data_IF_972297944403
#
_entry.id   IF_972297944403
#
_cell.length_a   1.000
_cell.length_b   1.000
_cell.length_c   1.000
_cell.angle_alpha   90.00
_cell.angle_beta   90.00
_cell.angle_gamma   90.00
#
_symmetry.space_group_name_H-M   'P 1'
#
loop_
_entity.id
_entity.type
_entity.pdbx_description
1 polymer ?
#
# COMPACT_ATOMS: atom_id res chain seq x y z
N UNK A 1 -31.39 15.02 -4.91
CA UNK A 1 -30.70 16.21 -4.58
C UNK A 1 -29.75 15.82 -3.53
N UNK A 2 -28.57 15.32 -3.66
CA UNK A 2 -27.72 14.79 -2.19
C UNK A 2 -27.21 16.41 -2.03
N UNK A 3 -27.27 16.30 -0.46
CA UNK A 3 -27.14 17.62 0.57
C UNK A 3 -25.30 17.63 0.27
N UNK A 4 -24.78 18.66 0.01
CA UNK A 4 -23.85 18.84 -0.09
C UNK A 4 -23.22 18.90 1.43
N UNK A 5 -22.18 17.29 1.81
CA UNK A 5 -21.94 18.01 2.71
C UNK A 5 -20.52 18.48 3.62
N UNK A 6 -21.16 19.60 4.07
CA UNK A 6 -20.45 20.81 4.35
C UNK A 6 -18.58 20.04 5.15
N UNK A 7 -17.64 19.97 4.54
CA UNK A 7 -16.45 19.38 4.93
C UNK A 7 -15.92 20.68 5.71
N UNK A 8 -14.98 19.80 7.50
CA UNK A 8 -14.88 20.73 8.40
C UNK A 8 -13.53 20.97 7.36
N UNK A 9 -13.38 22.36 8.06
CA UNK A 9 -11.60 23.49 7.73
C UNK A 9 -10.45 22.65 7.72
N UNK A 10 -10.58 21.44 8.62
CA UNK A 10 -9.33 20.43 8.50
C UNK A 10 -9.11 19.21 7.88
N UNK A 11 -10.61 19.36 6.55
CA UNK A 11 -10.30 18.39 5.94
C UNK A 11 -9.70 18.35 4.93
N UNK A 12 -8.67 17.06 5.01
CA UNK A 12 -7.66 17.36 3.86
C UNK A 12 -7.99 16.14 2.75
N UNK A 13 -9.26 15.36 2.70
CA UNK A 13 -9.96 14.33 1.76
C UNK A 13 -9.84 15.19 0.16
N UNK A 14 -8.54 14.64 -0.45
CA UNK A 14 -8.59 14.91 -1.83
C UNK A 14 -9.99 14.67 -3.06
N UNK A 15 -10.21 15.69 -3.49
CA UNK A 15 -11.51 15.65 -4.33
C UNK A 15 -10.76 15.97 -5.52
N UNK A 16 -11.84 16.36 -7.02
CA UNK A 16 -11.56 16.52 -8.09
C UNK A 16 -12.76 17.71 -8.37
N UNK A 17 -12.52 18.89 -8.89
CA UNK A 17 -13.25 19.73 -9.76
C UNK A 17 -13.85 19.15 -11.43
N UNK A 18 -14.32 19.98 -11.74
CA UNK A 18 -14.97 19.16 -12.94
C UNK A 18 -13.42 19.58 -14.20
N UNK A 19 -13.37 20.91 -13.84
CA UNK A 19 -11.67 21.13 -14.91
C UNK A 19 -10.48 20.12 -14.66
N UNK A 20 -10.76 19.46 -13.15
CA UNK A 20 -9.39 18.37 -12.55
C UNK A 20 -9.92 17.18 -13.66
N UNK A 21 -11.09 16.68 -13.34
CA UNK A 21 -11.73 15.49 -14.35
C UNK A 21 -11.13 15.66 -15.69
N UNK A 22 -11.68 16.76 -16.18
CA UNK A 22 -11.34 17.12 -17.63
C UNK A 22 -9.63 16.51 -18.15
N UNK A 23 -8.90 17.50 -17.29
CA UNK A 23 -7.64 17.65 -17.63
C UNK A 23 -6.99 16.47 -16.96
N UNK A 24 -6.97 15.09 -16.02
CA UNK A 24 -6.15 13.87 -15.43
C UNK A 24 -7.24 12.82 -16.99
N UNK A 25 -8.50 12.93 -17.04
CA UNK A 25 -8.57 11.79 -17.89
C UNK A 25 -7.85 12.18 -19.35
N UNK A 26 -7.48 12.84 -19.55
CA UNK A 26 -6.72 13.19 -20.92
C UNK A 26 -5.83 12.87 -20.72
N UNK A 27 -5.27 12.05 -19.52
CA UNK A 27 -3.79 11.77 -19.37
C UNK A 27 -3.78 10.14 -19.00
N UNK A 28 -5.25 9.78 -18.88
CA UNK A 28 -4.81 8.72 -18.76
C UNK A 28 -4.95 7.40 -19.86
N UNK A 29 -4.21 6.51 -19.70
CA UNK A 29 -3.78 5.65 -21.11
C UNK A 29 -5.27 4.44 -21.18
N UNK A 30 -6.14 4.68 -22.60
CA UNK A 30 -6.77 3.71 -23.01
C UNK A 30 -6.24 2.13 -23.21
N UNK A 31 -7.42 1.41 -22.90
CA UNK A 31 -7.11 -0.49 -23.12
C UNK A 31 -6.35 -0.33 -24.65
N UNK A 32 -6.90 0.42 -25.74
CA UNK A 32 -5.98 0.02 -26.89
C UNK A 32 -5.11 0.83 -27.26
N UNK A 33 -4.70 1.62 -26.35
CA UNK A 33 -2.65 2.08 -26.32
C UNK A 33 -2.16 1.31 -24.83
N UNK A 34 -2.13 0.16 -23.97
CA UNK A 34 -1.70 -0.94 -23.20
C UNK A 34 -0.46 -1.39 -23.44
N UNK A 35 0.19 -0.96 -24.92
CA UNK A 35 1.34 -1.28 -25.07
C UNK A 35 2.57 -0.25 -24.02
N UNK A 36 2.32 1.03 -24.17
CA UNK A 36 2.99 1.93 -23.39
C UNK A 36 2.82 2.39 -21.94
N UNK A 37 2.28 1.05 -21.12
CA UNK A 37 2.31 0.96 -19.93
C UNK A 37 3.05 1.40 -18.49
N UNK A 38 4.01 1.41 -19.14
CA UNK A 38 5.03 1.79 -17.56
C UNK A 38 4.66 3.47 -17.15
N UNK A 39 4.68 3.61 -16.13
CA UNK A 39 4.04 4.88 -15.26
C UNK A 39 3.20 5.47 -15.79
N UNK A 40 2.06 4.49 -15.92
CA UNK A 40 0.58 5.37 -16.73
C UNK A 40 -0.27 4.36 -15.50
N UNK A 41 -1.49 5.38 -15.64
CA UNK A 41 -3.10 4.18 -15.00
C UNK A 41 -3.60 4.13 -16.43
N UNK A 42 -4.02 2.97 -16.54
CA UNK A 42 -4.39 2.18 -17.54
C UNK A 42 -6.37 2.13 -17.00
N UNK A 43 -7.23 3.58 -17.79
CA UNK A 43 -8.36 2.81 -17.68
C UNK A 43 -9.27 1.95 -18.34
N UNK A 44 -9.93 1.11 -18.04
CA UNK A 44 -10.72 -0.10 -18.30
C UNK A 44 -10.69 -0.96 -17.72
N UNK A 45 -10.94 -2.20 -18.50
CA UNK A 45 -11.57 -3.46 -17.70
C UNK A 45 -10.43 -4.52 -17.42
N UNK A 46 -10.18 -4.92 -16.67
CA UNK A 46 -8.81 -5.77 -16.10
C UNK A 46 -8.70 -6.62 -17.50
N UNK A 47 -9.81 -7.46 -17.75
CA UNK A 47 -9.71 -8.57 -18.79
C UNK A 47 -9.84 -8.16 -20.24
N UNK A 48 -9.80 -7.13 -20.52
CA UNK A 48 -9.62 -6.82 -22.08
C UNK A 48 -8.18 -5.99 -22.13
N UNK A 49 -7.08 -5.44 -21.16
CA UNK A 49 -5.94 -5.27 -21.13
C UNK A 49 -4.84 -6.29 -20.51
N UNK A 50 -5.25 -7.25 -19.92
CA UNK A 50 -4.31 -8.51 -19.94
C UNK A 50 -3.94 -9.15 -20.59
N UNK A 51 -4.37 -9.24 -21.89
CA UNK A 51 -3.94 -10.18 -23.02
C UNK A 51 -2.92 -8.99 -24.05
N UNK A 52 -3.17 -7.53 -23.43
CA UNK A 52 -2.39 -7.15 -24.35
C UNK A 52 -0.88 -6.47 -23.25
N UNK A 53 -0.51 -7.24 -22.61
CA UNK A 53 0.56 -6.87 -21.57
C UNK A 53 1.31 -7.91 -21.37
N UNK A 54 2.77 -8.06 -22.02
CA UNK A 54 3.75 -8.09 -22.51
C UNK A 54 3.86 -9.65 -21.42
N UNK A 55 4.40 -10.46 -21.44
CA UNK A 55 5.01 -11.76 -19.90
C UNK A 55 6.01 -10.75 -19.70
N UNK A 56 6.39 -11.38 -18.53
CA UNK A 56 7.55 -11.06 -17.45
C UNK A 56 7.82 -9.59 -17.49
N UNK A 57 6.82 -8.60 -17.25
CA UNK A 57 6.93 -7.29 -16.87
C UNK A 57 6.73 -6.51 -15.93
N UNK A 58 6.96 -7.16 -15.20
CA UNK A 58 6.71 -6.54 -13.60
C UNK A 58 7.78 -7.22 -12.91
N UNK A 59 8.25 -6.88 -11.26
CA UNK A 59 8.72 -7.63 -10.36
C UNK A 59 8.06 -7.23 -9.44
N UNK A 60 7.21 -6.73 -9.21
CA UNK A 60 5.71 -6.89 -8.01
C UNK A 60 4.60 -6.74 -8.65
N UNK A 61 4.04 -7.43 -8.00
CA UNK A 61 2.29 -7.09 -8.09
C UNK A 61 1.76 -6.78 -6.50
N UNK A 62 0.70 -6.01 -6.55
CA UNK A 62 -0.21 -6.12 -5.39
C UNK A 62 -1.59 -6.07 -5.55
N UNK A 63 -2.57 -6.75 -5.17
CA UNK A 63 -3.98 -6.71 -5.76
C UNK A 63 -4.89 -7.33 -4.81
N UNK A 64 -5.62 -5.66 -4.74
CA UNK A 64 -6.92 -5.56 -3.66
C UNK A 64 -7.96 -5.74 -4.37
N UNK A 65 -8.28 -7.06 -4.93
CA UNK A 65 -9.49 -7.69 -6.13
C UNK A 65 -10.69 -6.87 -4.66
N UNK A 66 -11.85 -6.97 -5.52
CA UNK A 66 -12.80 -6.85 -4.27
C UNK A 66 -13.44 -8.34 -4.02
N UNK A 67 -13.85 -8.02 -2.79
CA UNK A 67 -13.93 -9.02 -1.30
C UNK A 67 -15.03 -9.94 -1.94
N UNK A 68 -15.92 -11.21 -1.36
CA UNK A 68 -16.97 -12.21 -1.51
C UNK A 68 -17.73 -11.44 -0.61
N UNK A 69 -17.93 -9.58 -0.69
CA UNK A 69 -18.82 -9.05 -0.20
C UNK A 69 -20.29 -8.68 -1.03
N UNK A 70 -21.63 -8.46 -0.67
CA UNK A 70 -22.57 -7.36 -1.35
C UNK A 70 -21.75 -6.42 -0.93
N UNK A 71 -21.27 -5.21 -2.19
CA UNK A 71 -20.72 -4.70 -2.23
C UNK A 71 -21.34 -3.52 -3.20
N UNK A 72 -21.47 -2.09 -3.13
CA UNK A 72 -21.68 -1.32 -4.60
C UNK A 72 -20.15 -0.08 -5.05
N UNK A 73 -19.58 -0.41 -5.60
CA UNK A 73 -18.46 0.75 -6.14
C UNK A 73 -19.13 1.11 -7.38
N UNK A 74 -19.64 2.49 -6.87
CA UNK A 74 -19.83 3.43 -8.28
C UNK A 74 -20.61 3.16 -8.96
N UNK A 75 -21.99 1.93 -8.40
CA UNK A 75 -23.08 1.49 -9.28
C UNK A 75 -22.41 -0.08 -9.77
N UNK A 76 -21.00 -0.53 -9.57
CA UNK A 76 -20.69 -1.92 -10.10
C UNK A 76 -21.17 -2.52 -8.75
N UNK A 77 -22.19 -3.29 -8.58
CA UNK A 77 -23.28 -3.89 -7.41
C UNK A 77 -22.11 -5.71 -7.57
N UNK A 78 -21.17 -5.84 -6.71
CA UNK A 78 -20.73 -6.94 -6.42
C UNK A 78 -21.69 -7.65 -5.33
N UNK A 79 -21.99 -9.14 -5.56
CA UNK A 79 -22.65 -10.11 -4.46
C UNK A 79 -21.94 -10.94 -4.12
N UNK A 80 -22.30 -11.10 -2.51
CA UNK A 80 -21.74 -12.27 -1.73
C UNK A 80 -22.01 -13.57 -2.92
N UNK A 81 -20.70 -14.54 -2.79
CA UNK A 81 -21.07 -16.08 -3.54
C UNK A 81 -20.78 -17.10 -2.70
N UNK A 82 -20.31 -18.21 -2.91
CA UNK A 82 -19.84 -18.86 -2.34
C UNK A 82 -18.39 -19.00 -2.31
N UNK A 83 -17.78 -19.68 -1.69
CA UNK A 83 -16.45 -19.95 -1.85
C UNK A 83 -15.89 -20.71 -2.85
N UNK A 84 -16.36 -21.38 -3.52
CA UNK A 84 -15.75 -21.68 -5.02
C UNK A 84 -16.07 -21.27 -6.38
N UNK A 85 -17.55 -20.57 -6.01
CA UNK A 85 -17.88 -19.21 -7.13
C UNK A 85 -16.52 -18.14 -7.03
N UNK A 86 -16.26 -17.47 -5.49
CA UNK A 86 -15.26 -16.71 -5.68
C UNK A 86 -13.82 -17.29 -6.01
N UNK A 87 -13.60 -18.04 -5.48
CA UNK A 87 -12.26 -18.88 -6.26
C UNK A 87 -12.78 -19.38 -7.99
N UNK A 88 -13.45 -19.46 -8.74
CA UNK A 88 -13.99 -19.22 -9.66
C UNK A 88 -13.66 -18.08 -10.63
N UNK A 89 -13.76 -16.62 -9.78
CA UNK A 89 -13.56 -15.49 -10.16
C UNK A 89 -11.73 -15.04 -9.59
N UNK A 90 -11.39 -15.64 -8.90
CA UNK A 90 -9.69 -15.69 -8.83
C UNK A 90 -9.02 -16.31 -10.12
N UNK A 91 -9.48 -17.21 -9.96
CA UNK A 91 -9.04 -18.36 -11.33
C UNK A 91 -9.15 -17.58 -12.40
N UNK A 92 -9.93 -16.98 -12.86
CA UNK A 92 -9.91 -16.45 -14.03
C UNK A 92 -8.82 -14.92 -14.58
N UNK A 93 -8.53 -14.04 -13.45
CA UNK A 93 -6.82 -13.61 -13.91
C UNK A 93 -5.95 -13.96 -13.01
N UNK A 94 -5.87 -14.32 -12.06
CA UNK A 94 -4.59 -15.14 -10.92
C UNK A 94 -3.75 -15.58 -11.84
N UNK A 95 -4.01 -16.57 -12.88
CA UNK A 95 -2.98 -16.67 -13.86
C UNK A 95 -2.03 -16.23 -14.66
N UNK A 96 -2.89 -15.21 -15.21
CA UNK A 96 -2.34 -13.71 -15.86
C UNK A 96 -1.48 -13.53 -14.81
N UNK A 97 -1.57 -12.71 -13.79
CA UNK A 97 -0.44 -12.55 -12.95
C UNK A 97 0.56 -13.32 -12.79
N UNK A 98 0.57 -14.88 -12.91
CA UNK A 98 1.73 -15.53 -12.56
C UNK A 98 2.67 -14.85 -14.35
N UNK A 99 2.28 -15.37 -15.47
CA UNK A 99 2.63 -14.92 -16.62
C UNK A 99 3.71 -13.53 -16.94
N UNK A 100 2.95 -12.51 -16.45
CA UNK A 100 3.17 -10.97 -16.32
C UNK A 100 4.45 -10.53 -15.30
N UNK A 101 4.35 -11.68 -14.00
CA UNK A 101 5.48 -11.50 -12.92
C UNK A 101 6.87 -12.31 -13.43
N UNK A 102 8.19 -11.24 -13.33
CA UNK A 102 9.28 -11.81 -13.67
C UNK A 102 9.48 -13.28 -12.63
N UNK A 103 10.04 -14.22 -12.85
CA UNK A 103 10.80 -14.94 -12.29
C UNK A 103 11.25 -14.91 -10.57
N UNK A 104 12.15 -13.43 -10.34
CA UNK A 104 12.31 -13.08 -9.00
C UNK A 104 11.35 -12.45 -8.44
N UNK A 105 9.62 -12.43 -9.10
CA UNK A 105 9.16 -11.09 -8.58
C UNK A 105 7.50 -12.22 -7.75
N UNK A 106 7.19 -10.78 -7.07
CA UNK A 106 6.07 -11.63 -5.69
C UNK A 106 4.99 -11.06 -5.85
N UNK A 107 3.95 -11.20 -5.66
CA UNK A 107 2.48 -11.24 -5.78
C UNK A 107 1.99 -10.84 -4.05
N UNK A 108 1.40 -10.05 -3.87
CA UNK A 108 0.62 -9.48 -2.75
C UNK A 108 -0.39 -9.29 -2.99
N UNK A 109 -1.75 -10.18 -2.19
CA UNK A 109 -3.32 -10.05 -2.25
C UNK A 109 -4.41 -9.91 -1.42
N UNK A 110 -4.56 -8.71 -1.42
CA UNK A 110 -5.80 -9.17 0.26
C UNK A 110 -6.73 -9.51 -0.27
N UNK A 111 -7.21 -9.77 0.97
CA UNK A 111 -8.48 -10.55 1.78
C UNK A 111 -8.85 -10.06 2.79
N UNK A 112 -10.31 -10.61 2.94
CA UNK A 112 -11.32 -10.53 3.96
C UNK A 112 -11.68 -11.74 4.90
N UNK A 113 -11.80 -12.35 5.60
CA UNK A 113 -12.05 -13.30 6.27
C UNK A 113 -12.70 -14.23 5.78
N UNK A 114 -13.62 -13.46 5.12
CA UNK A 114 -14.73 -14.91 4.10
C UNK A 114 -13.77 -15.19 2.31
N UNK A 115 -12.99 -14.57 2.47
CA UNK A 115 -12.35 -14.67 0.94
C UNK A 115 -11.20 -15.39 1.14
N UNK A 116 -10.49 -15.58 2.73
CA UNK A 116 -9.42 -16.17 2.92
C UNK A 116 -9.17 -17.81 2.40
N UNK A 117 -10.21 -18.53 2.06
CA UNK A 117 -10.10 -19.78 1.88
C UNK A 117 -9.54 -19.84 0.47
N UNK A 118 -10.39 -19.08 -0.25
CA UNK A 118 -10.39 -19.00 -1.78
C UNK A 118 -9.43 -18.21 -2.34
N UNK A 119 -8.54 -17.30 -1.73
CA UNK A 119 -7.08 -16.27 -1.89
C UNK A 119 -6.32 -17.54 -1.55
N UNK A 120 -6.02 -18.37 -0.53
CA UNK A 120 -5.15 -19.46 -0.27
C UNK A 120 -5.19 -20.04 -1.33
N UNK A 121 -6.26 -21.04 -2.19
CA UNK A 121 -6.40 -22.06 -2.24
C UNK A 121 -5.61 -21.96 -3.71
N UNK A 122 -6.42 -20.58 -4.22
CA UNK A 122 -5.91 -20.58 -5.72
C UNK A 122 -4.61 -19.32 -5.80
N UNK A 123 -4.38 -19.01 -4.65
CA UNK A 123 -2.50 -18.42 -4.81
C UNK A 123 -1.73 -20.07 -4.79
N UNK A 124 -1.77 -20.75 -4.17
CA UNK A 124 -1.45 -22.52 -4.22
C UNK A 124 -1.48 -23.27 -5.58
N UNK A 125 -2.15 -23.00 -6.03
CA UNK A 125 -2.34 -23.71 -7.46
C UNK A 125 -1.44 -22.60 -8.29
N UNK A 126 -1.10 -21.53 -8.41
CA UNK A 126 -0.26 -20.67 -9.25
C UNK A 126 1.01 -20.63 -9.03
N UNK A 127 1.00 -20.07 -7.37
CA UNK A 127 2.56 -19.42 -7.04
C UNK A 127 3.18 -20.34 -6.30
N UNK A 128 3.84 -19.87 -5.29
CA UNK A 128 4.88 -20.35 -4.16
C UNK A 128 4.36 -19.57 -3.23
N UNK A 129 3.16 -20.07 -1.83
CA UNK A 129 2.98 -19.59 -0.90
C UNK A 129 4.14 -19.14 0.10
N UNK A 130 4.13 -18.09 0.58
CA UNK A 130 5.26 -17.85 1.27
C UNK A 130 4.87 -17.63 2.60
N UNK A 131 4.13 -16.13 2.93
CA UNK A 131 3.37 -16.32 4.17
C UNK A 131 1.47 -15.46 4.36
N UNK A 132 1.05 -15.20 5.52
CA UNK A 132 -0.13 -14.48 5.22
C UNK A 132 0.11 -13.42 6.33
N UNK A 133 0.03 -12.60 6.14
CA UNK A 133 0.26 -11.45 6.96
C UNK A 133 -1.37 -10.53 7.35
N UNK A 134 -1.38 -10.41 8.68
CA UNK A 134 -2.93 -9.93 9.18
C UNK A 134 -2.43 -8.40 9.46
N UNK A 135 -3.47 -7.54 8.43
CA UNK A 135 -3.42 -5.90 9.15
C UNK A 135 -4.49 -5.91 10.49
N UNK A 136 -4.25 -5.41 11.30
CA UNK A 136 -5.06 -4.30 12.31
C UNK A 136 -5.62 -2.76 11.41
N UNK A 137 -7.07 -3.36 11.54
CA UNK A 137 -7.25 -1.75 11.33
C UNK A 137 -8.48 -1.65 12.48
N UNK A 138 -7.70 -0.07 12.41
CA UNK A 138 -9.02 0.44 13.26
C UNK A 138 -10.03 1.04 13.43
N UNK A 139 -10.77 1.22 12.17
CA UNK A 139 -12.05 1.71 11.95
C UNK A 139 -12.92 0.12 11.95
N UNK A 140 -14.56 1.25 12.38
CA UNK A 140 -15.89 -0.13 12.18
C UNK A 140 -16.09 0.31 13.55
N UNK A 141 -17.66 0.52 13.21
CA UNK A 141 -18.54 -0.02 14.42
C UNK A 141 -18.58 -0.69 15.32
N UNK A 142 -18.65 -1.29 16.53
CA UNK A 142 -18.59 -2.80 17.04
C UNK A 142 -19.89 -3.68 16.51
N UNK A 143 -20.08 -4.85 16.25
CA UNK A 143 -21.47 -5.59 15.99
C UNK A 143 -21.84 -5.98 17.38
N UNK A 144 -23.16 -5.89 17.02
CA UNK A 144 -23.95 -6.15 18.06
C UNK A 144 -24.30 -7.93 18.47
N UNK A 145 -23.79 -8.75 17.62
CA UNK A 145 -24.40 -10.01 17.60
C UNK A 145 -23.26 -10.77 17.39
N UNK A 146 -22.03 -10.39 16.96
CA UNK A 146 -20.97 -11.03 16.71
C UNK A 146 -20.03 -10.28 16.89
N UNK A 147 -18.25 -11.07 16.29
CA UNK A 147 -17.27 -10.13 16.76
C UNK A 147 -16.83 -8.89 15.81
N UNK A 148 -16.79 -7.77 16.05
CA UNK A 148 -16.19 -6.81 14.86
C UNK A 148 -15.08 -7.36 14.11
N UNK A 149 -15.33 -7.30 12.55
CA UNK A 149 -14.26 -7.26 11.86
C UNK A 149 -12.95 -6.42 11.89
N UNK A 150 -11.69 -6.54 12.62
CA UNK A 150 -11.37 -5.61 12.87
C UNK A 150 -9.57 -5.94 11.96
N UNK A 151 -9.54 -6.57 11.62
CA UNK A 151 -8.36 -7.11 10.21
C UNK A 151 -8.87 -7.15 8.66
N UNK A 152 -7.77 -6.95 7.96
CA UNK A 152 -7.73 -7.65 6.49
C UNK A 152 -6.34 -8.40 6.90
N UNK A 153 -6.29 -9.56 5.69
CA UNK A 153 -5.40 -10.80 5.71
C UNK A 153 -4.57 -10.19 4.30
N UNK A 154 -3.49 -10.28 3.53
CA UNK A 154 -2.31 -10.11 2.50
C UNK A 154 -1.51 -11.41 2.62
N UNK A 155 -2.05 -12.33 1.40
CA UNK A 155 -1.08 -13.42 1.03
C UNK A 155 0.10 -13.05 0.56
N UNK A 156 0.72 -13.25 0.91
CA UNK A 156 2.94 -12.98 0.24
C UNK A 156 2.87 -14.46 -0.79
N UNK A 157 2.89 -14.34 -1.74
CA UNK A 157 3.62 -15.53 -2.78
C UNK A 157 4.65 -15.09 -3.58
N UNK A 158 5.41 -15.93 -4.23
CA UNK A 158 5.98 -15.91 -5.10
C UNK A 158 6.14 -16.44 -6.34
N UNK A 159 7.15 -15.41 -7.52
CA UNK A 159 6.83 -16.80 -8.79
C UNK A 159 7.88 -18.08 -8.85
N UNK A 160 9.03 -18.08 -7.80
CA UNK A 160 9.78 -19.01 -7.47
C UNK A 160 10.51 -19.03 -6.75
N UNK A 161 11.29 -20.06 -5.94
CA UNK A 161 12.18 -20.20 -4.47
C UNK A 161 13.42 -18.77 -4.77
N UNK A 162 13.79 -18.06 -5.80
CA UNK A 162 14.72 -16.80 -6.04
C UNK A 162 13.97 -15.90 -6.13
N UNK A 163 13.43 -14.91 -4.51
CA UNK A 163 12.87 -13.62 -4.97
C UNK A 163 14.13 -12.52 -4.18
N UNK A 164 13.20 -11.57 -4.18
CA UNK A 164 13.91 -10.36 -3.65
C UNK A 164 13.18 -9.92 -2.89
N UNK A 165 13.84 -9.81 -1.78
CA UNK A 165 13.02 -9.89 -0.20
C UNK A 165 14.00 -9.12 0.89
N UNK A 166 13.83 -7.68 1.53
CA UNK A 166 14.84 -6.98 2.10
C UNK A 166 14.30 -6.67 3.20
N UNK A 167 14.59 -7.43 4.53
CA UNK A 167 13.78 -7.36 5.77
C UNK A 167 14.76 -6.15 6.45
N UNK A 168 15.43 -5.79 6.24
CA UNK A 168 16.77 -4.07 6.88
C UNK A 168 15.56 -3.23 5.91
N UNK A 169 15.27 -3.26 4.97
CA UNK A 169 14.36 -1.54 4.75
C UNK A 169 13.19 -1.63 5.03
N UNK A 170 12.60 -2.61 6.29
CA UNK A 170 11.27 -2.34 6.37
C UNK A 170 11.24 -3.07 8.23
N UNK A 171 12.49 -2.49 8.50
CA UNK A 171 12.19 -2.79 10.35
C UNK A 171 11.42 -1.31 10.43
N UNK A 172 11.14 -2.00 11.79
CA UNK A 172 9.69 -1.17 12.84
C UNK A 172 10.72 -0.76 13.96
N UNK A 173 10.67 1.05 14.21
CA UNK A 173 11.15 1.24 15.56
C UNK A 173 9.88 1.99 16.48
N UNK A 174 10.07 0.77 17.39
CA UNK A 174 9.12 0.61 19.00
C UNK A 174 9.32 1.68 19.85
N UNK A 175 8.94 2.04 20.59
CA UNK A 175 8.93 2.50 22.20
C UNK A 175 8.93 1.38 22.64
N UNK A 176 10.44 1.09 23.58
CA UNK A 176 10.42 0.22 24.75
C UNK A 176 10.13 0.75 26.40
N UNK A 177 9.43 -0.61 26.38
CA UNK A 177 7.99 -0.29 27.79
C UNK A 177 9.42 -0.96 28.63
N UNK A 178 9.63 -1.96 28.55
CA UNK A 178 10.47 -2.17 30.01
C UNK A 178 11.92 -2.39 29.28
N UNK A 179 13.07 -1.78 29.75
CA UNK A 179 14.22 -1.22 29.13
C UNK A 179 15.04 -2.60 29.75
N UNK A 180 15.64 -3.30 29.38
CA UNK A 180 16.85 -4.20 29.92
C UNK A 180 17.85 -3.68 29.99
N UNK A 181 18.84 -4.04 30.89
CA UNK A 181 20.02 -3.21 30.92
C UNK A 181 21.17 -4.72 31.29
N UNK A 182 22.23 -4.65 30.86
CA UNK A 182 23.66 -5.46 31.02
C UNK A 182 24.12 -4.34 32.63
N UNK A 183 24.75 -5.32 33.24
CA UNK A 183 25.60 -4.84 34.24
C UNK A 183 26.76 -4.71 34.05
N UNK A 184 26.65 -3.20 33.47
CA UNK A 184 26.34 -1.88 34.28
C UNK A 184 26.10 -1.07 33.99
N UNK A 185 24.85 -1.58 33.25
CA UNK A 185 23.33 -0.74 33.26
C UNK A 185 23.36 -0.37 31.89
N UNK A 186 24.36 -0.67 31.01
CA UNK A 186 24.50 -0.41 29.74
C UNK A 186 23.04 -1.29 29.01
N UNK A 187 22.07 0.14 27.95
CA UNK A 187 21.01 -0.36 27.49
C UNK A 187 21.60 -1.77 26.20
N UNK A 188 20.27 -3.13 26.50
CA UNK A 188 20.47 -3.91 26.14
C UNK A 188 19.44 -3.97 24.90
N UNK A 189 19.91 -3.60 23.46
CA UNK A 189 18.80 -4.02 22.19
C UNK A 189 18.04 -2.74 21.74
N UNK A 190 18.31 -1.33 22.23
CA UNK A 190 17.63 -0.74 22.61
C UNK A 190 18.24 0.64 22.71
N UNK A 191 18.01 1.78 22.03
CA UNK A 191 18.73 3.42 21.87
C UNK A 191 17.94 3.80 23.28
N UNK A 192 18.78 4.86 23.89
CA UNK A 192 18.19 6.42 24.34
C UNK A 192 18.00 7.41 23.63
N UNK A 193 16.99 8.13 23.37
CA UNK A 193 17.47 9.22 22.26
C UNK A 193 16.68 10.85 23.48
N UNK A 194 16.89 11.36 22.99
CA UNK A 194 16.04 12.60 23.35
C UNK A 194 14.36 12.59 23.40
N UNK A 195 14.14 11.86 22.13
CA UNK A 195 12.51 12.04 22.15
C UNK A 195 12.11 10.40 22.94
N UNK A 196 12.96 9.65 23.62
CA UNK A 196 12.73 8.28 24.24
C UNK A 196 13.74 7.04 23.79
N UNK A 197 13.01 6.13 24.51
CA UNK A 197 13.62 4.90 24.34
C UNK A 197 12.89 3.94 23.43
N UNK A 198 13.56 3.51 22.29
CA UNK A 198 13.46 3.34 20.70
C UNK A 198 14.72 1.72 20.69
N UNK A 199 13.80 0.62 20.19
CA UNK A 199 14.40 -0.19 19.50
C UNK A 199 14.25 -0.60 18.18
N UNK A 200 14.91 -0.96 17.15
CA UNK A 200 14.99 -1.69 15.89
C UNK A 200 14.00 -3.42 15.86
N UNK A 201 13.26 -3.41 15.64
CA UNK A 201 12.44 -4.71 15.86
C UNK A 201 12.45 -5.18 13.85
N UNK A 202 12.56 -6.60 13.73
CA UNK A 202 12.21 -7.07 12.71
C UNK A 202 10.38 -7.11 12.11
N UNK A 203 10.32 -6.88 10.66
CA UNK A 203 8.41 -6.48 10.55
C UNK A 203 8.11 -8.14 11.22
N UNK A 204 7.13 -8.52 11.82
CA UNK A 204 6.16 -9.46 11.59
C UNK A 204 5.05 -9.95 10.72
N UNK A 205 4.31 -10.76 10.71
CA UNK A 205 2.89 -11.17 9.93
C UNK A 205 1.32 -10.64 10.50
N UNK A 206 2.00 -9.59 11.44
CA UNK A 206 0.78 -8.85 12.63
C UNK A 206 1.06 -7.70 12.45
N UNK A 207 0.45 -6.78 11.48
CA UNK A 207 0.75 -5.27 11.20
C UNK A 207 -0.26 -4.69 12.05
N UNK A 208 0.26 -4.10 13.17
CA UNK A 208 -0.78 -3.34 14.47
C UNK A 208 -0.30 -1.81 13.94
N UNK A 209 0.83 -1.66 13.71
CA UNK A 209 1.73 -0.05 13.11
C UNK A 209 0.65 0.92 12.32
N UNK A 210 0.04 0.22 11.61
CA UNK A 210 -0.71 0.88 9.97
C UNK A 210 -2.13 1.50 10.09
N UNK A 211 -2.31 2.94 10.11
CA UNK A 211 -3.84 3.34 10.28
C UNK A 211 -4.08 3.38 8.96
N UNK A 212 -5.82 2.55 8.83
CA UNK A 212 -6.73 3.67 7.38
C UNK A 212 -6.18 5.03 6.97
N UNK A 213 -6.32 5.22 6.10
CA UNK A 213 -6.38 6.78 5.62
C UNK A 213 -7.84 7.25 6.35
N UNK A 214 -7.88 8.82 6.78
CA UNK A 214 -9.01 9.58 7.73
C UNK A 214 -9.09 11.09 6.91
N UNK A 215 -9.94 11.46 7.11
CA UNK A 215 -9.91 12.81 6.48
C UNK A 215 -9.16 13.88 6.86
N UNK A 216 -8.20 13.85 7.81
CA UNK A 216 -7.22 15.07 8.33
C UNK A 216 -5.96 14.38 7.85
N UNK A 217 -5.30 13.30 6.91
CA UNK A 217 -4.47 12.78 6.03
C UNK A 217 -4.75 13.27 4.90
N UNK A 218 -3.10 13.67 4.30
CA UNK A 218 -3.40 14.06 3.37
C UNK A 218 -3.21 13.07 1.96
N UNK A 219 -3.11 12.12 2.03
CA UNK A 219 -3.09 10.99 1.25
C UNK A 219 -4.69 10.63 1.12
N UNK A 220 -5.51 11.05 2.41
CA UNK A 220 -6.57 10.39 2.47
C UNK A 220 -7.70 10.88 0.76
N UNK A 221 -8.30 9.71 0.49
CA UNK A 221 -10.01 10.51 -1.02
C UNK A 221 -10.90 9.94 -0.68
N UNK A 222 -11.82 10.27 -1.15
CA UNK A 222 -13.08 9.57 -1.20
C UNK A 222 -13.46 7.96 -1.15
N UNK A 223 -12.19 7.62 -1.51
CA UNK A 223 -12.58 6.12 -2.18
C UNK A 223 -12.89 5.22 -0.68
N UNK A 224 -13.86 4.59 -0.83
CA UNK A 224 -14.77 3.59 0.29
C UNK A 224 -13.17 2.64 0.93
N UNK A 225 -12.48 1.92 0.03
CA UNK A 225 -11.09 1.14 0.62
C UNK A 225 -9.78 1.49 0.49
N UNK A 226 -10.19 2.42 0.39
CA UNK A 226 -8.10 3.00 -0.07
C UNK A 226 -7.51 2.22 1.26
N UNK A 227 -6.31 1.74 0.61
CA UNK A 227 -5.63 1.18 1.25
C UNK A 227 -4.59 2.33 1.93
N UNK A 228 -3.57 2.59 3.00
CA UNK A 228 -2.55 3.28 3.59
C UNK A 228 -1.03 3.27 2.53
N UNK A 229 -0.49 4.63 2.23
CA UNK A 229 0.84 4.11 1.64
C UNK A 229 1.50 3.62 2.43
N UNK A 230 1.21 4.07 3.78
CA UNK A 230 2.59 2.95 5.22
C UNK A 230 2.36 1.34 4.39
N UNK A 231 1.25 1.12 4.42
CA UNK A 231 1.13 -0.88 3.97
C UNK A 231 1.92 -0.96 2.60
N UNK A 232 1.55 -0.05 1.35
CA UNK A 232 2.41 0.03 -0.03
C UNK A 232 3.95 0.13 -0.07
N UNK A 233 4.36 1.12 1.39
CA UNK A 233 5.98 1.15 1.40
C UNK A 233 6.31 0.02 2.15
N UNK A 234 5.66 -0.60 2.76
CA UNK A 234 6.49 -1.58 3.53
C UNK A 234 6.38 -2.76 2.14
N UNK A 235 5.37 -3.41 1.71
CA UNK A 235 5.47 -4.34 0.71
C UNK A 235 6.68 -3.54 -0.43
N UNK A 236 6.28 -2.32 -0.76
CA UNK A 236 7.57 -2.22 -2.09
C UNK A 236 8.78 -2.05 -1.72
N UNK A 237 8.86 -1.84 -0.51
CA UNK A 237 10.49 -1.69 0.09
C UNK A 237 11.01 -3.16 0.04
N UNK A 238 10.15 -4.17 0.59
CA UNK A 238 10.69 -5.57 1.08
C UNK A 238 10.79 -6.22 -0.37
N UNK A 239 9.93 -6.29 -1.11
CA UNK A 239 9.88 -6.97 -2.36
C UNK A 239 10.28 -6.39 -3.87
N UNK A 240 10.89 -5.07 -3.62
CA UNK A 240 11.60 -4.54 -4.93
C UNK A 240 12.82 -3.62 -4.70
N UNK A 241 13.22 -3.71 -6.06
CA UNK A 241 14.94 -2.72 -6.13
C UNK A 241 13.76 -1.23 -6.75
N UNK A 242 14.54 -0.16 -6.63
CA UNK A 242 14.78 1.01 -7.60
C UNK A 242 15.05 0.65 -8.94
N UNK A 243 13.54 1.59 -10.06
CA UNK A 243 13.20 1.23 -10.92
C UNK A 243 12.82 0.15 -11.44
N UNK A 244 12.03 -1.10 -10.47
CA UNK A 244 11.56 -2.34 -10.35
C UNK A 244 10.28 -1.87 -10.91
N UNK A 245 9.70 -2.61 -11.59
CA UNK A 245 8.13 -2.31 -11.81
C UNK A 245 7.27 -2.53 -11.16
N UNK A 246 6.41 -1.88 -10.39
CA UNK A 246 5.27 -2.59 -9.73
C UNK A 246 3.60 -2.15 -10.40
N UNK A 247 2.97 -3.48 -10.34
CA UNK A 247 1.46 -3.90 -10.92
C UNK A 247 0.17 -3.51 -10.14
N UNK A 248 -0.29 -2.76 -10.11
CA UNK A 248 -1.51 -3.15 -9.53
C UNK A 248 -3.24 -3.13 -10.63
N UNK A 249 -3.71 -4.56 -10.37
CA UNK A 249 -4.81 -5.16 -11.44
C UNK A 249 -6.02 -4.40 -11.35
N UNK A 250 -6.12 -3.69 -9.56
CA UNK A 250 -7.40 -2.96 -8.97
C UNK A 250 -7.08 -1.72 -8.60
N UNK A 251 -5.98 -0.78 -9.23
CA UNK A 251 -6.16 0.60 -8.70
C UNK A 251 -6.71 1.11 -7.65
N UNK A 252 -7.44 1.36 -7.67
CA UNK A 252 -8.53 2.57 -7.32
C UNK A 252 -8.31 3.68 -6.92
N UNK A 253 -7.85 4.33 -6.10
CA UNK A 253 -7.34 5.77 -5.91
C UNK A 253 -5.76 5.88 -5.85
N UNK A 254 -5.42 4.81 -6.61
CA UNK A 254 -3.84 4.53 -6.94
C UNK A 254 -2.93 4.92 -6.19
N UNK A 255 -3.38 4.26 -4.78
CA UNK A 255 -2.18 4.20 -3.83
C UNK A 255 -0.97 3.39 -4.08
N UNK A 256 -0.96 2.56 -4.93
CA UNK A 256 0.10 1.33 -5.17
C UNK A 256 1.13 2.44 -6.12
N UNK A 257 0.59 2.79 -7.02
CA UNK A 257 1.16 3.61 -8.27
C UNK A 257 1.85 5.09 -7.71
N UNK A 258 1.22 5.81 -6.35
CA UNK A 258 1.67 7.04 -5.45
C UNK A 258 2.92 6.68 -4.71
N UNK A 259 3.05 5.10 -3.52
CA UNK A 259 3.85 4.96 -3.35
C UNK A 259 4.77 4.86 -4.12
N UNK A 260 5.14 3.61 -5.31
CA UNK A 260 6.41 3.39 -6.10
C UNK A 260 6.93 4.38 -6.18
N UNK A 261 6.45 5.03 -7.08
CA UNK A 261 6.78 6.72 -7.97
C UNK A 261 8.00 7.57 -6.49
N UNK A 262 6.99 7.20 -5.13
CA UNK A 262 7.76 8.25 -3.99
C UNK A 262 8.63 7.63 -3.33
N UNK A 263 8.84 5.85 -3.88
CA UNK A 263 10.14 5.24 -3.53
C UNK A 263 10.97 4.61 -4.74
N UNK A 264 10.71 5.60 -6.15
CA UNK A 264 11.34 5.61 -7.25
C UNK A 264 11.55 4.05 -8.18
N UNK A 265 10.73 3.64 -7.68
CA UNK A 265 9.83 2.71 -8.86
C UNK A 265 8.99 2.82 -10.04
N UNK A 266 9.12 2.20 -11.25
CA UNK A 266 8.01 2.42 -11.97
C UNK A 266 6.79 1.28 -11.69
N UNK A 267 5.64 2.25 -12.12
CA UNK A 267 4.51 1.49 -12.12
C UNK A 267 3.44 1.19 -13.18
N UNK A 268 3.11 0.67 -12.98
CA UNK A 268 1.19 0.79 -14.36
C UNK A 268 -0.01 0.17 -13.03
N UNK A 269 -0.75 0.81 -13.37
CA UNK A 269 -1.94 -0.10 -13.14
C UNK A 269 -3.09 0.10 -13.76
N UNK A 270 -4.26 -0.65 -13.33
CA UNK A 270 -5.63 -0.86 -14.11
C UNK A 270 -6.68 -0.66 -13.10
N UNK A 271 -8.07 0.59 -13.68
CA UNK A 271 -9.08 1.08 -13.38
C UNK A 271 -9.81 0.73 -13.65
N UNK A 272 -11.31 0.44 -13.14
CA UNK A 272 -12.49 1.04 -14.40
C UNK A 272 -12.88 1.95 -13.98
N UNK A 273 -12.97 2.86 -12.96
CA UNK A 273 -13.75 3.82 -12.42
C UNK A 273 -12.84 4.98 -12.88
N UNK A 274 -13.72 5.72 -13.63
CA UNK A 274 -12.73 6.69 -14.50
C UNK A 274 -12.63 7.93 -13.21
N UNK A 275 -13.43 8.24 -12.27
CA UNK A 275 -13.47 9.05 -11.30
C UNK A 275 -12.09 8.73 -10.19
N UNK A 276 -12.39 7.69 -9.95
CA UNK A 276 -10.73 6.53 -9.31
C UNK A 276 -9.73 6.99 -10.48
N UNK A 277 -9.74 6.40 -11.46
CA UNK A 277 -8.33 6.92 -12.48
C UNK A 277 -8.27 8.30 -12.52
N UNK A 278 -9.09 9.32 -12.50
CA UNK A 278 -8.70 10.96 -12.41
C UNK A 278 -7.74 11.05 -10.74
N UNK A 279 -8.65 10.43 -9.79
CA UNK A 279 -7.79 10.63 -8.69
C UNK A 279 -6.89 10.23 -8.38
N UNK A 280 -6.07 9.03 -8.92
CA UNK A 280 -4.90 8.61 -9.00
C UNK A 280 -4.08 9.30 -9.67
N UNK A 281 -4.25 10.11 -10.74
CA UNK A 281 -3.50 10.86 -11.45
C UNK A 281 -3.15 12.06 -10.70
N UNK A 282 -4.45 12.47 -9.97
CA UNK A 282 -4.15 13.87 -9.30
C UNK A 282 -2.70 13.71 -8.20
N UNK A 283 -3.45 12.44 -7.27
CA UNK A 283 -2.50 11.97 -6.24
C UNK A 283 -1.00 12.31 -6.73
N UNK A 284 -1.10 11.01 -7.92
CA UNK A 284 0.39 11.22 -8.79
C UNK A 284 1.41 12.50 -9.03
N UNK A 285 0.76 13.41 -9.67
CA UNK A 285 1.35 14.74 -9.44
C UNK A 285 1.58 15.74 -8.37
N UNK A 286 0.72 15.27 -7.06
CA UNK A 286 0.96 15.92 -5.67
C UNK A 286 2.07 14.66 -4.96
N UNK A 287 2.59 13.41 -5.87
CA UNK A 287 3.40 12.68 -5.18
C UNK A 287 5.25 13.72 -6.15
N UNK A 288 4.82 14.20 -6.98
CA UNK A 288 6.10 15.08 -7.48
C UNK A 288 6.80 16.11 -6.33
N UNK A 289 6.39 16.72 -5.30
CA UNK A 289 6.51 17.56 -4.63
C UNK A 289 6.02 16.77 -2.95
N UNK A 290 5.28 15.83 -3.08
CA UNK A 290 5.17 15.53 -1.49
C UNK A 290 5.93 14.48 -1.32
N UNK A 291 6.81 13.80 -1.54
CA UNK A 291 7.20 12.27 -1.59
C UNK A 291 7.36 11.63 -0.20
N UNK A 292 6.77 12.01 1.01
CA UNK A 292 6.64 11.97 2.70
C UNK A 292 6.01 10.31 2.60
N UNK A 293 5.74 9.97 2.94
CA UNK A 293 5.21 9.16 3.67
C UNK A 293 4.88 8.56 4.92
N UNK A 294 3.35 8.51 5.42
CA UNK A 294 2.99 9.39 6.97
C UNK A 294 3.57 7.53 7.63
N UNK A 295 4.73 7.63 8.56
CA UNK A 295 4.86 6.92 9.53
C UNK A 295 5.89 6.07 8.96
N UNK A 296 6.90 7.10 7.50
CA UNK A 296 7.98 6.34 7.08
C UNK A 296 8.50 7.47 7.40
N UNK A 297 10.37 7.37 7.95
CA UNK A 297 11.08 8.25 7.73
C UNK A 297 12.29 7.67 8.47
N UNK A 298 13.20 8.70 7.76
CA UNK A 298 14.89 7.70 8.37
C UNK A 298 15.21 6.09 7.63
N UNK A 299 14.76 5.51 6.87
CA UNK A 299 14.52 4.33 6.53
C UNK A 299 14.30 3.40 7.17
N UNK A 300 13.25 4.07 8.23
CA UNK A 300 12.75 2.83 8.85
C UNK A 300 11.02 3.62 9.33
N UNK A 301 10.13 2.30 9.43
CA UNK A 301 8.70 2.52 10.02
C UNK A 301 8.76 2.93 11.33
N UNK A 302 7.67 3.35 11.65
CA UNK A 302 7.36 4.20 13.18
C UNK A 302 5.92 3.15 13.81
N UNK A 303 5.83 3.00 14.76
CA UNK A 303 4.45 2.79 15.33
C UNK A 303 3.58 3.87 15.07
N UNK A 304 2.03 3.74 15.36
CA UNK A 304 0.83 4.51 15.35
C UNK A 304 1.31 5.25 16.18
N UNK A 305 0.85 6.77 16.28
CA UNK A 305 0.69 7.65 17.37
C UNK A 305 1.62 8.72 17.68
N UNK A 306 3.22 8.13 16.58
CA UNK A 306 4.36 8.79 17.08
C UNK A 306 4.72 9.80 15.98
N UNK A 307 3.61 10.57 15.73
CA UNK A 307 4.33 12.29 14.46
C UNK A 307 4.52 12.72 15.56
N UNK A 308 4.70 13.17 16.42
CA UNK A 308 5.36 13.82 17.42
C UNK A 308 6.94 13.66 17.74
N UNK A 309 7.07 12.16 18.08
CA UNK A 309 8.23 11.82 18.01
C UNK A 309 9.23 11.63 16.54
N UNK A 310 8.37 11.58 15.99
CA UNK A 310 9.03 11.56 14.19
C UNK A 310 9.60 12.96 14.02
N UNK A 311 8.50 13.80 14.26
CA UNK A 311 9.36 15.53 14.21
C UNK A 311 10.31 15.72 14.45
N UNK A 312 10.25 15.32 16.01
CA UNK A 312 11.46 15.93 16.96
C UNK A 312 13.19 14.74 16.29
N UNK A 313 12.40 13.83 15.71
CA UNK A 313 14.02 13.03 15.32
C UNK A 313 14.59 13.41 14.00
N UNK A 314 13.54 14.29 13.02
CA UNK A 314 13.92 14.99 11.82
C UNK A 314 14.66 16.65 12.06
N UNK A 315 14.60 17.08 13.51
CA UNK A 315 14.95 18.21 14.24
C UNK A 315 16.46 17.89 14.41
N UNK A 316 16.70 17.08 15.14
CA UNK A 316 17.75 16.59 15.41
C UNK A 316 18.93 16.06 14.56
N UNK A 317 18.42 15.07 13.99
CA UNK A 317 19.15 15.06 12.14
C UNK A 317 19.68 16.51 11.78
N UNK A 318 18.65 17.02 11.57
CA UNK A 318 18.99 17.82 10.95
C UNK A 318 19.84 19.50 11.52
N UNK A 319 19.79 19.42 12.74
CA UNK A 319 20.83 20.20 13.41
C UNK A 319 21.87 19.25 13.53
N UNK A 320 22.42 17.86 13.30
CA UNK A 320 23.93 17.54 13.74
C UNK A 320 24.07 17.82 12.11
N UNK A 321 23.87 17.79 11.72
CA UNK A 321 24.12 17.78 9.53
C UNK A 321 24.77 19.40 9.75
N UNK A 322 23.94 20.11 10.04
CA UNK A 322 24.18 21.43 10.04
C UNK A 322 25.90 21.76 10.59
N UNK A 323 25.88 21.30 11.97
CA UNK A 323 26.80 21.40 12.73
C UNK A 323 28.15 20.79 12.07
N UNK A 324 27.73 19.54 11.43
CA UNK A 324 29.02 18.73 10.82
C UNK A 324 29.66 19.87 9.34
N UNK A 325 28.26 20.09 8.73
CA UNK A 325 28.83 20.82 7.70
C UNK A 325 29.88 22.40 8.49
N UNK A 326 29.50 23.56 9.38
CA UNK A 326 30.09 24.13 10.23
C UNK A 326 31.56 23.77 10.07
N UNK A 327 31.85 22.36 10.88
CA UNK A 327 33.10 21.84 11.41
C UNK A 327 34.09 21.47 10.17
N UNK A 328 32.71 21.53 8.57
CA UNK A 328 34.18 20.95 7.71
C UNK A 328 34.56 22.22 6.85
N UNK A 329 34.04 23.51 6.82
CA UNK A 329 34.50 24.65 6.83
C UNK A 329 35.06 25.66 7.56
N UNK A 330 35.38 25.09 8.79
CA UNK A 330 36.36 25.90 9.52
C UNK A 330 37.63 25.00 9.78
#
# INVERSE_FOLDING_TARGET
>A
MTKLKIRAERNRTMTLTDNERYYYRSRLLSADSAEQFINRIIHGNLFDILPKLPSACCDLIFADPPYNLAKDFNGQKFKSSSTEQYADYLRSWLPEMKRLLKPTGSIYVCGDWRSAAAVQMVLEENFLLQNRITWEREKGRGAKSNWKNNCEDIWFATASNNFVFHVERVMLRRKVIAPYKDAPGVPRGWDETESGRFRLTYPSNLWTDISIPFWSMPENTDHPTQKPEKLLAKIILASSEKNDVVFDPFLGSGTTAVVAKKLGRQFFGVEIDDEYCCLAEKRLEFADSQTNIQGYSDGVFWERNTLAEQANSKRITHNKNQRQRVLLET
#
